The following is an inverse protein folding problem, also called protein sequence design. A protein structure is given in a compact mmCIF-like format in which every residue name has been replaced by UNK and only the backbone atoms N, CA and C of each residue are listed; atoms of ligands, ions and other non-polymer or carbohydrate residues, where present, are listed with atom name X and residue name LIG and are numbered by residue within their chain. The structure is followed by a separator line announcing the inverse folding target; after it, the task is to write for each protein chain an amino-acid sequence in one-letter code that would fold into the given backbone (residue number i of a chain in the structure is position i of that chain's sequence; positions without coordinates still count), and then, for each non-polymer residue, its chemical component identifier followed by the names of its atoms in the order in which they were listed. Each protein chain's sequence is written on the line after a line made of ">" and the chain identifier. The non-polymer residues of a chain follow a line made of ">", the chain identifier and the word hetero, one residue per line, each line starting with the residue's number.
data_IF_972280474554
#
_entry.id   IF_972280474554
#
_cell.length_a   1.000
_cell.length_b   1.000
_cell.length_c   1.000
_cell.angle_alpha   90.00
_cell.angle_beta   90.00
_cell.angle_gamma   90.00
#
_symmetry.space_group_name_H-M   'P 1'
#
loop_
_entity.id
_entity.type
_entity.pdbx_description
1 polymer ?
#
# COMPACT_ATOMS: atom_id res chain seq x y z
N UNK A 1 16.01 -30.01 -21.77
CA UNK A 1 17.05 -28.76 -21.51
C UNK A 1 15.47 -27.73 -21.39
N UNK A 2 15.57 -26.92 -20.39
CA UNK A 2 14.67 -25.72 -20.22
C UNK A 2 15.04 -24.43 -21.05
N UNK A 3 14.17 -24.08 -21.90
CA UNK A 3 13.75 -23.33 -23.07
C UNK A 3 14.13 -21.74 -22.03
N UNK A 4 15.59 -21.32 -22.76
CA UNK A 4 16.27 -20.37 -22.24
C UNK A 4 17.10 -20.28 -20.92
N UNK A 5 17.47 -21.47 -20.52
CA UNK A 5 18.36 -21.86 -19.12
C UNK A 5 19.61 -22.20 -20.31
N UNK A 6 20.86 -22.42 -19.56
CA UNK A 6 22.24 -22.18 -19.89
C UNK A 6 22.49 -23.95 -19.11
N UNK A 7 22.24 -23.61 -17.72
CA UNK A 7 22.09 -24.76 -16.91
C UNK A 7 21.19 -25.67 -16.77
N UNK A 8 21.36 -27.12 -16.41
CA UNK A 8 20.19 -28.15 -16.68
C UNK A 8 19.20 -28.24 -15.11
N UNK A 9 19.87 -26.76 -14.39
CA UNK A 9 19.07 -26.85 -13.08
C UNK A 9 17.13 -26.86 -13.34
N UNK A 10 16.31 -27.33 -12.73
CA UNK A 10 14.93 -26.74 -12.33
C UNK A 10 15.19 -25.44 -11.48
N UNK A 11 14.61 -24.96 -12.66
CA UNK A 11 14.93 -23.35 -11.44
C UNK A 11 12.93 -22.88 -11.90
N UNK A 12 12.41 -22.94 -10.50
CA UNK A 12 10.73 -22.84 -10.45
C UNK A 12 10.70 -21.31 -10.32
N UNK A 13 10.04 -20.82 -10.91
CA UNK A 13 9.29 -19.32 -10.15
C UNK A 13 8.26 -18.86 -10.08
N UNK A 14 7.96 -18.22 -8.99
CA UNK A 14 6.46 -17.81 -8.58
C UNK A 14 6.17 -16.17 -8.65
N UNK A 15 5.12 -16.09 -9.53
CA UNK A 15 4.93 -14.62 -9.64
C UNK A 15 4.16 -14.60 -7.77
N UNK A 16 4.84 -13.31 -7.70
CA UNK A 16 4.14 -12.51 -6.26
C UNK A 16 3.37 -11.18 -6.31
N UNK A 17 3.86 -10.36 -7.31
CA UNK A 17 3.45 -9.25 -7.67
C UNK A 17 3.43 -8.81 -9.12
N UNK A 18 2.44 -8.42 -9.81
CA UNK A 18 2.79 -7.11 -10.72
C UNK A 18 1.78 -5.94 -10.69
N UNK A 19 2.18 -5.20 -12.01
CA UNK A 19 1.78 -3.93 -11.87
C UNK A 19 0.90 -3.82 -13.36
N UNK A 20 -0.11 -3.16 -13.10
CA UNK A 20 -0.92 -2.83 -14.47
C UNK A 20 -1.40 -1.50 -14.33
N UNK A 21 -0.79 -0.69 -15.51
CA UNK A 21 -1.07 0.16 -16.13
C UNK A 21 -2.41 0.75 -16.86
N UNK A 22 -3.22 1.81 -16.28
CA UNK A 22 -4.14 1.71 -17.34
C UNK A 22 -4.04 3.52 -17.90
N UNK A 23 -3.29 3.55 -19.12
CA UNK A 23 -3.04 4.57 -19.93
C UNK A 23 -3.21 4.25 -21.33
N UNK A 24 -2.69 5.18 -21.89
CA UNK A 24 -2.67 4.85 -23.65
C UNK A 24 -0.95 5.05 -24.16
N UNK A 25 -0.25 5.84 -22.73
CA UNK A 25 1.34 6.14 -23.11
C UNK A 25 2.14 5.63 -21.91
N UNK A 26 3.54 5.22 -22.08
CA UNK A 26 3.85 4.47 -21.08
C UNK A 26 4.33 6.03 -19.76
N UNK A 27 4.41 7.09 -20.07
CA UNK A 27 4.82 8.33 -19.63
C UNK A 27 3.45 9.34 -18.93
N UNK A 28 2.40 8.36 -18.93
CA UNK A 28 0.94 8.83 -18.57
C UNK A 28 -0.29 8.04 -18.18
N UNK A 29 -1.09 8.28 -17.22
CA UNK A 29 -1.88 7.46 -17.03
C UNK A 29 -1.88 6.60 -15.26
N UNK A 30 -2.44 5.58 -15.18
CA UNK A 30 -2.28 5.47 -13.90
C UNK A 30 -2.17 4.22 -13.63
N UNK A 31 -1.10 3.35 -12.43
CA UNK A 31 -0.60 2.72 -11.85
C UNK A 31 -1.83 2.01 -10.90
N UNK A 32 -1.83 0.17 -10.71
CA UNK A 32 -2.01 0.00 -9.65
C UNK A 32 -1.62 -1.40 -9.43
N UNK A 33 -1.11 -1.25 -8.18
CA UNK A 33 -0.17 -2.72 -8.10
C UNK A 33 -0.84 -3.79 -7.36
N UNK A 34 -0.58 -5.36 -7.95
CA UNK A 34 -0.89 -6.25 -7.31
C UNK A 34 -0.47 -7.00 -6.68
N UNK A 35 -0.64 -7.58 -5.35
CA UNK A 35 0.32 -8.20 -4.41
C UNK A 35 -0.05 -9.64 -4.26
N UNK A 36 0.70 -10.53 -3.93
CA UNK A 36 0.55 -11.51 -3.34
C UNK A 36 0.50 -12.26 -1.65
N UNK A 37 -0.26 -12.40 -1.14
CA UNK A 37 0.45 -13.00 -0.22
C UNK A 37 0.10 -14.29 0.26
N UNK A 38 0.31 -15.28 1.23
CA UNK A 38 0.54 -16.86 1.26
C UNK A 38 -0.73 -17.14 1.11
N UNK A 39 -1.92 -16.30 1.62
CA UNK A 39 -3.39 -16.92 1.51
C UNK A 39 -4.62 -15.96 0.64
N UNK A 40 -4.12 -14.48 -0.12
CA UNK A 40 -4.78 -13.71 -0.42
C UNK A 40 -4.21 -12.82 -1.42
N UNK A 41 -4.75 -12.16 -2.34
CA UNK A 41 -4.53 -11.17 -3.33
C UNK A 41 -4.98 -9.62 -3.22
N UNK A 42 -3.96 -8.66 -3.43
CA UNK A 42 -4.55 -7.40 -3.02
C UNK A 42 -4.16 -6.53 -3.86
N UNK A 43 -5.22 -5.40 -4.50
CA UNK A 43 -4.91 -4.37 -5.31
C UNK A 43 -4.96 -3.38 -4.44
N UNK A 44 -3.48 -2.50 -4.60
CA UNK A 44 -2.77 -1.03 -3.83
C UNK A 44 -3.55 -0.16 -5.22
N UNK A 45 -4.72 0.67 -4.76
CA UNK A 45 -4.65 1.79 -5.81
C UNK A 45 -4.34 2.96 -5.50
N UNK A 46 -3.25 4.12 -5.39
CA UNK A 46 -2.95 4.73 -4.15
C UNK A 46 -2.81 4.52 -2.73
N UNK A 47 -4.30 5.25 -1.90
CA UNK A 47 -4.43 5.05 -1.15
C UNK A 47 -5.22 3.81 -0.25
N UNK A 48 -5.80 3.30 -1.54
CA UNK A 48 -7.06 1.73 -1.51
C UNK A 48 -5.80 0.54 -1.09
N UNK A 49 -6.74 -0.12 -0.64
CA UNK A 49 -6.54 -1.53 -0.28
C UNK A 49 -7.63 -2.35 -0.36
N UNK A 50 -7.84 -3.13 -1.48
CA UNK A 50 -8.97 -3.88 -1.93
C UNK A 50 -8.55 -5.79 -1.84
N UNK A 51 -8.70 -6.58 -1.17
CA UNK A 51 -8.53 -7.98 -1.62
C UNK A 51 -9.01 -8.33 -2.59
N UNK A 52 -8.60 -8.83 -3.69
CA UNK A 52 -9.30 -9.31 -4.68
C UNK A 52 -9.25 -10.87 -5.28
N UNK A 53 -10.37 -11.06 -5.74
CA UNK A 53 -10.66 -12.89 -6.14
C UNK A 53 -9.51 -12.66 -7.48
N UNK A 54 -9.35 -13.78 -7.10
CA UNK A 54 -7.98 -14.92 -8.27
C UNK A 54 -8.89 -14.58 -9.93
N UNK A 55 -9.99 -14.68 -10.18
CA UNK A 55 -10.54 -14.66 -11.25
C UNK A 55 -10.80 -13.13 -12.05
N UNK A 56 -10.85 -12.07 -10.93
CA UNK A 56 -10.50 -10.73 -11.62
C UNK A 56 -8.78 -10.52 -11.76
N UNK A 57 -8.44 -11.12 -11.17
CA UNK A 57 -6.63 -11.03 -10.91
C UNK A 57 -6.30 -11.18 -12.42
N UNK A 58 -6.41 -12.86 -12.88
CA UNK A 58 -6.16 -13.11 -14.20
C UNK A 58 -6.58 -12.68 -14.97
N UNK A 59 -7.46 -11.70 -14.96
CA UNK A 59 -7.86 -11.19 -16.24
C UNK A 59 -7.52 -9.86 -16.19
N UNK A 60 -6.46 -8.89 -15.19
CA UNK A 60 -6.01 -8.10 -15.99
C UNK A 60 -4.67 -8.12 -17.06
N UNK A 61 -4.24 -6.55 -17.20
CA UNK A 61 -3.40 -6.75 -18.58
C UNK A 61 -2.54 -6.47 -17.90
N UNK A 62 -1.40 -7.25 -17.30
CA UNK A 62 -0.21 -6.96 -16.73
C UNK A 62 1.13 -6.20 -17.56
N UNK A 63 1.58 -5.10 -16.80
CA UNK A 63 2.57 -4.62 -17.74
C UNK A 63 3.70 -4.37 -16.76
N UNK A 64 4.10 -5.25 -16.03
CA UNK A 64 4.85 -5.58 -14.89
C UNK A 64 4.97 -6.78 -14.31
N UNK A 65 5.54 -7.41 -14.15
CA UNK A 65 5.79 -8.86 -13.50
C UNK A 65 6.77 -8.83 -12.81
N UNK A 66 6.78 -9.37 -11.65
CA UNK A 66 7.31 -9.67 -10.84
C UNK A 66 7.58 -11.42 -10.19
N UNK A 67 8.32 -12.05 -10.31
CA UNK A 67 8.94 -12.83 -9.88
C UNK A 67 10.08 -13.42 -8.55
N UNK A 68 9.93 -14.60 -7.84
CA UNK A 68 10.98 -14.97 -7.40
C UNK A 68 11.19 -16.53 -7.47
N UNK A 69 12.00 -16.40 -7.23
CA UNK A 69 12.96 -18.02 -7.69
C UNK A 69 11.95 -18.69 -6.15
N UNK A 70 11.38 -19.72 -6.90
CA UNK A 70 11.09 -20.70 -5.60
C UNK A 70 11.52 -21.88 -4.55
N UNK A 71 12.79 -22.05 -5.52
CA UNK A 71 14.48 -22.46 -5.08
C UNK A 71 14.87 -21.33 -4.42
N UNK A 72 15.01 -20.84 -3.42
CA UNK A 72 16.08 -20.62 -2.62
C UNK A 72 16.89 -21.39 -1.53
N UNK A 73 18.09 -22.00 -1.80
CA UNK A 73 18.74 -22.39 -1.09
C UNK A 73 18.42 -21.72 0.39
N UNK A 74 17.83 -22.22 1.27
CA UNK A 74 17.78 -21.47 2.55
C UNK A 74 19.18 -21.03 3.15
N UNK A 75 20.61 -21.47 2.74
CA UNK A 75 21.51 -21.34 2.99
C UNK A 75 22.06 -19.86 3.04
N UNK A 76 21.41 -19.48 2.20
CA UNK A 76 22.20 -18.05 0.87
C UNK A 76 21.17 -16.94 1.07
N UNK A 77 20.32 -16.78 2.02
CA UNK A 77 19.70 -15.72 2.22
C UNK A 77 20.35 -15.00 3.81
N UNK A 78 20.36 -13.48 3.62
CA UNK A 78 21.12 -13.12 4.64
C UNK A 78 19.53 -13.00 5.67
N UNK A 79 19.53 -13.17 6.98
CA UNK A 79 18.97 -13.68 7.87
C UNK A 79 17.61 -11.95 8.17
N UNK A 80 16.43 -12.67 7.90
CA UNK A 80 15.62 -11.19 7.50
C UNK A 80 15.12 -10.50 8.76
N UNK A 81 16.07 -11.02 9.57
CA UNK A 81 15.77 -10.56 11.25
C UNK A 81 17.17 -9.18 11.02
N UNK A 82 18.04 -8.99 9.89
CA UNK A 82 18.49 -7.40 10.16
C UNK A 82 18.12 -6.63 9.20
N UNK A 83 16.64 -6.46 8.92
CA UNK A 83 15.95 -5.35 8.92
C UNK A 83 15.78 -4.41 10.02
N UNK A 84 16.53 -3.55 10.07
CA UNK A 84 17.01 -2.50 11.17
C UNK A 84 15.89 -1.93 11.85
N UNK A 85 15.69 -1.97 13.31
CA UNK A 85 14.71 -1.16 13.93
C UNK A 85 14.32 -0.27 14.14
N UNK A 86 15.52 0.27 13.18
CA UNK A 86 15.45 2.22 12.52
C UNK A 86 14.03 2.28 12.00
N UNK A 87 13.40 1.19 11.41
CA UNK A 87 12.54 1.27 10.31
C UNK A 87 11.25 1.01 10.92
N UNK A 88 11.07 0.48 12.12
CA UNK A 88 10.03 0.07 12.73
C UNK A 88 9.72 1.16 13.91
N UNK A 89 10.85 2.13 14.31
CA UNK A 89 11.02 3.28 14.48
C UNK A 89 10.49 4.20 13.97
N UNK A 90 11.14 4.62 13.18
CA UNK A 90 10.74 5.56 11.61
C UNK A 90 9.32 5.50 11.27
N UNK A 91 9.07 4.66 10.77
CA UNK A 91 7.25 3.82 10.50
C UNK A 91 6.16 4.31 11.81
N UNK A 92 6.87 3.98 12.91
CA UNK A 92 6.03 3.82 14.28
C UNK A 92 5.78 5.64 14.78
N UNK A 93 7.73 6.97 14.62
CA UNK A 93 6.78 8.25 14.73
C UNK A 93 6.27 8.22 13.64
N UNK A 94 6.30 8.12 12.64
CA UNK A 94 5.72 8.87 11.41
C UNK A 94 4.31 8.84 11.58
N UNK A 95 3.89 7.29 11.64
CA UNK A 95 2.42 7.06 11.83
C UNK A 95 1.68 7.91 13.27
N UNK A 96 2.57 8.06 14.46
CA UNK A 96 2.25 9.06 15.83
C UNK A 96 2.12 10.05 15.53
N UNK A 97 2.86 10.94 14.55
CA UNK A 97 2.83 12.17 14.13
C UNK A 97 1.85 12.57 13.09
N UNK A 98 1.59 11.95 12.05
CA UNK A 98 0.47 11.69 10.93
C UNK A 98 -1.04 12.07 12.10
N UNK A 99 -1.02 10.49 13.07
CA UNK A 99 -2.32 10.86 13.86
C UNK A 99 -2.64 11.73 14.76
N UNK A 100 -1.50 12.35 15.36
CA UNK A 100 -1.28 13.30 16.39
C UNK A 100 -1.59 14.72 15.57
N UNK A 101 -1.48 14.84 14.30
CA UNK A 101 -1.73 16.27 13.52
C UNK A 101 -3.13 16.20 13.36
N UNK A 102 -3.23 15.20 12.45
CA UNK A 102 -4.88 14.80 11.90
C UNK A 102 -5.84 14.80 12.98
N UNK A 103 -5.98 14.42 14.43
CA UNK A 103 -6.70 14.62 15.43
C UNK A 103 -6.28 16.28 15.78
N UNK A 104 -5.42 16.33 16.57
CA UNK A 104 -5.44 17.92 16.73
C UNK A 104 -5.85 19.16 15.84
N UNK A 105 -5.45 18.60 14.61
CA UNK A 105 -6.22 19.82 13.78
C UNK A 105 -7.55 19.66 14.03
N UNK A 106 -8.08 18.45 13.72
CA UNK A 106 -9.38 18.37 13.35
C UNK A 106 -10.36 18.34 14.74
N UNK A 107 -9.38 18.76 15.74
CA UNK A 107 -10.04 19.08 17.19
C UNK A 107 -9.88 20.22 17.48
N UNK A 108 -8.98 21.50 17.30
CA UNK A 108 -8.64 22.18 16.79
C UNK A 108 -9.92 23.43 15.82
N UNK A 109 -10.25 22.56 14.81
CA UNK A 109 -11.60 22.88 13.97
C UNK A 109 -12.55 22.72 14.18
N UNK A 110 -12.95 21.49 14.98
CA UNK A 110 -14.12 21.43 15.91
C UNK A 110 -14.54 22.38 17.18
N UNK A 111 -13.17 22.83 17.86
CA UNK A 111 -13.44 23.90 18.92
C UNK A 111 -13.75 25.15 18.61
N UNK A 112 -13.35 25.35 17.43
CA UNK A 112 -13.37 27.02 16.95
C UNK A 112 -14.85 26.84 15.96
N UNK A 113 -15.60 25.85 15.22
CA UNK A 113 -17.04 25.45 14.65
C UNK A 113 -17.79 26.07 15.64
N UNK A 114 -17.58 24.56 17.06
CA UNK A 114 -18.93 24.70 18.09
C UNK A 114 -18.70 26.31 19.25
N UNK A 115 -17.73 26.91 19.07
CA UNK A 115 -17.75 28.40 19.68
C UNK A 115 -18.10 29.19 19.28
N UNK A 116 -17.70 29.42 17.74
CA UNK A 116 -18.41 30.35 16.77
C UNK A 116 -19.97 30.25 16.62
N UNK A 117 -20.26 28.68 16.56
CA UNK A 117 -22.04 28.71 16.77
C UNK A 117 -22.56 28.49 18.05
N UNK A 118 -21.75 28.78 19.08
CA UNK A 118 -22.29 29.06 20.38
C UNK A 118 -22.35 30.46 20.74
N UNK A 119 -21.19 31.37 19.85
CA UNK A 119 -21.49 32.11 19.77
C UNK A 119 -22.49 33.47 19.26
N UNK A 120 -23.03 32.91 17.93
CA UNK A 120 -24.08 33.09 17.08
C UNK A 120 -25.44 32.93 18.16
N UNK A 121 -25.80 31.63 18.73
CA UNK A 121 -26.32 31.08 19.13
C UNK A 121 -26.56 32.21 20.20
N UNK A 122 -25.75 32.64 21.11
CA UNK A 122 -26.07 33.55 22.18
C UNK A 122 -26.56 34.82 21.66
N UNK A 123 -26.08 35.46 20.75
CA UNK A 123 -26.45 36.81 20.08
C UNK A 123 -27.87 36.74 19.68
N UNK A 124 -28.54 35.53 19.24
CA UNK A 124 -30.20 35.53 18.82
C UNK A 124 -30.72 35.60 20.00
N UNK A 125 -30.65 34.63 21.18
CA UNK A 125 -31.07 34.90 22.51
C UNK A 125 -30.85 35.98 23.29
N UNK A 126 -29.84 36.98 23.26
CA UNK A 126 -29.89 38.38 23.54
C UNK A 126 -30.58 39.18 23.15
N UNK A 127 -30.98 39.29 21.64
CA UNK A 127 -31.83 39.76 20.55
C UNK A 127 -33.45 39.53 20.52
N UNK A 128 -34.06 38.67 21.67
CA UNK A 128 -35.37 38.59 21.62
C UNK A 128 -35.19 38.84 23.09
#
# INVERSE_FOLDING_TARGET
>A
MYPYCSSSENVEYELYNFIVHAGGETSSGHYCAFVSTPLSWYKLNDEDFDAVNIQIMLKQEAYILFYRRRTLDMTTLPSYSALPIYIYIYIYIYIYIYIYIHTHTHTHLMFTCTYFQRMVNLSYTLLL
#
